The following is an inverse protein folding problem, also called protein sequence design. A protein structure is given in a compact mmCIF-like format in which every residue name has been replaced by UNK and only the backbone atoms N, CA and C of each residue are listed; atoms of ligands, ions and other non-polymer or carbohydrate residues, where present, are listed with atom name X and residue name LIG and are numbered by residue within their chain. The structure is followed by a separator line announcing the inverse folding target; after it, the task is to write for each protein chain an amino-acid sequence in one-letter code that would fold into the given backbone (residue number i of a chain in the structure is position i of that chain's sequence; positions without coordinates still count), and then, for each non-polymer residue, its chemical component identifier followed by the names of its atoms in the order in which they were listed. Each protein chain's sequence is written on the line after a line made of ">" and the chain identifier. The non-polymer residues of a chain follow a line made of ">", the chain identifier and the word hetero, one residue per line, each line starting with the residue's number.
data_IF_170081327403
#
_entry.id   IF_170081327403
#
_cell.length_a   1.000
_cell.length_b   1.000
_cell.length_c   1.000
_cell.angle_alpha   90.00
_cell.angle_beta   90.00
_cell.angle_gamma   90.00
#
_symmetry.space_group_name_H-M   'P 1'
#
loop_
_entity.id
_entity.type
_entity.pdbx_description
1 polymer ?
#
# COMPACT_ATOMS: atom_id res chain seq x y z
N UNK A 1 18.31 -81.61 -39.78
CA UNK A 1 18.02 -80.47 -40.98
C UNK A 1 16.71 -80.79 -40.80
N UNK A 2 15.43 -79.59 -40.49
CA UNK A 2 14.43 -79.03 -40.85
C UNK A 2 13.82 -78.28 -39.62
N UNK A 3 14.19 -76.99 -39.87
CA UNK A 3 13.24 -75.69 -40.71
C UNK A 3 12.67 -75.30 -39.34
N UNK A 4 12.90 -74.04 -39.50
CA UNK A 4 11.65 -72.93 -38.53
C UNK A 4 10.40 -72.73 -39.48
N UNK A 5 9.37 -72.81 -38.89
CA UNK A 5 8.24 -71.92 -38.93
C UNK A 5 7.87 -70.67 -37.98
N UNK A 6 7.87 -69.37 -38.27
CA UNK A 6 7.87 -68.03 -37.80
C UNK A 6 6.21 -68.17 -36.95
N UNK A 7 5.77 -68.04 -35.89
CA UNK A 7 4.69 -67.70 -35.37
C UNK A 7 4.38 -66.58 -34.06
N UNK A 8 3.97 -65.25 -34.88
CA UNK A 8 3.69 -63.97 -33.67
C UNK A 8 3.17 -64.55 -32.24
N UNK A 9 4.65 -64.50 -31.79
CA UNK A 9 4.52 -63.01 -30.22
C UNK A 9 3.54 -62.02 -29.98
N UNK A 10 2.28 -62.54 -29.48
CA UNK A 10 1.66 -61.27 -29.48
C UNK A 10 2.17 -60.26 -28.61
N UNK A 11 1.68 -58.91 -29.06
CA UNK A 11 1.83 -57.55 -28.44
C UNK A 11 0.55 -57.15 -27.76
N UNK A 12 0.48 -57.70 -26.36
CA UNK A 12 -0.25 -57.10 -25.51
C UNK A 12 -0.03 -56.89 -24.24
N UNK A 13 -0.57 -56.02 -23.54
CA UNK A 13 -0.74 -55.57 -22.18
C UNK A 13 0.44 -55.19 -21.15
N UNK A 14 0.57 -54.56 -20.89
CA UNK A 14 0.81 -53.86 -19.23
C UNK A 14 0.96 -52.36 -19.54
N UNK A 15 -0.07 -51.29 -20.04
CA UNK A 15 -0.19 -50.33 -19.68
C UNK A 15 -1.41 -49.60 -19.04
N UNK A 16 -1.67 -49.83 -18.36
CA UNK A 16 -2.39 -48.98 -17.17
C UNK A 16 -2.21 -49.28 -16.08
N UNK A 17 -1.51 -48.35 -15.14
CA UNK A 17 -2.23 -48.29 -13.84
C UNK A 17 -1.34 -46.99 -13.41
N UNK A 18 -1.42 -45.67 -14.68
CA UNK A 18 -1.11 -44.57 -14.24
C UNK A 18 -2.49 -43.39 -14.77
N UNK A 19 -3.94 -44.02 -14.45
CA UNK A 19 -5.03 -43.33 -14.51
C UNK A 19 -5.23 -43.38 -12.72
N UNK A 20 -4.88 -42.58 -12.32
CA UNK A 20 -5.19 -42.50 -10.58
C UNK A 20 -4.90 -41.75 -9.27
N UNK A 21 -4.26 -40.64 -10.12
CA UNK A 21 -3.96 -39.35 -9.39
C UNK A 21 -4.74 -38.26 -10.82
N UNK A 22 -6.06 -38.18 -10.91
CA UNK A 22 -6.76 -37.36 -11.72
C UNK A 22 -7.74 -36.75 -10.53
N UNK A 23 -7.20 -36.11 -9.52
CA UNK A 23 -8.29 -35.40 -8.52
C UNK A 23 -8.99 -34.25 -9.20
N UNK A 24 -10.21 -34.85 -9.05
CA UNK A 24 -11.27 -33.94 -9.69
C UNK A 24 -11.10 -32.78 -8.55
N UNK A 25 -10.84 -31.99 -8.03
CA UNK A 25 -10.47 -31.10 -6.78
C UNK A 25 -11.67 -30.25 -6.89
N UNK A 26 -12.49 -30.83 -6.85
CA UNK A 26 -13.32 -29.86 -6.14
C UNK A 26 -12.88 -28.95 -4.63
N UNK A 27 -12.72 -27.43 -5.05
CA UNK A 27 -11.63 -26.89 -4.26
C UNK A 27 -11.49 -27.31 -2.93
N UNK A 28 -10.47 -27.57 -2.40
CA UNK A 28 -10.37 -28.03 -0.80
C UNK A 28 -8.81 -26.89 -0.33
N UNK A 29 -8.60 -26.23 -1.46
CA UNK A 29 -7.42 -25.16 -0.57
C UNK A 29 -8.17 -24.05 0.16
N UNK A 30 -7.76 -23.20 1.41
CA UNK A 30 -8.55 -22.28 2.12
C UNK A 30 -7.16 -21.34 1.20
N UNK A 31 -8.24 -20.04 0.94
CA UNK A 31 -7.25 -18.80 0.34
C UNK A 31 -7.20 -17.55 1.38
N UNK A 32 -5.92 -18.04 1.49
CA UNK A 32 -5.58 -16.60 2.82
C UNK A 32 -4.85 -15.43 1.93
N UNK A 33 -5.41 -14.29 2.70
CA UNK A 33 -4.68 -13.18 2.28
C UNK A 33 -4.55 -12.35 3.36
N UNK A 34 -2.74 -12.21 3.39
CA UNK A 34 -2.04 -11.24 4.66
C UNK A 34 -2.02 -9.31 3.94
N UNK A 35 -2.79 -8.75 4.92
CA UNK A 35 -2.60 -7.74 4.65
C UNK A 35 -1.76 -6.92 5.80
N UNK A 36 -0.71 -5.83 5.25
CA UNK A 36 0.14 -4.83 6.58
C UNK A 36 -0.33 -3.42 6.22
N UNK A 37 -0.03 -2.81 6.97
CA UNK A 37 -0.09 -1.09 6.82
C UNK A 37 -0.98 -1.21 6.34
N UNK A 38 -2.29 -0.92 6.42
CA UNK A 38 -3.83 -1.11 6.34
C UNK A 38 -3.99 0.25 8.00
N UNK A 39 -4.16 1.26 7.74
CA UNK A 39 -4.98 1.94 8.67
C UNK A 39 -5.73 3.23 8.21
N UNK A 40 -6.14 2.92 7.09
CA UNK A 40 -6.80 3.26 6.30
C UNK A 40 -8.27 2.22 6.23
N UNK A 41 -9.81 2.63 6.02
CA UNK A 41 -10.93 2.09 5.55
C UNK A 41 -11.23 1.79 3.99
N UNK A 42 -11.70 1.10 3.88
CA UNK A 42 -12.75 1.25 2.17
C UNK A 42 -11.25 -0.03 1.58
N UNK A 43 -10.53 -1.19 1.68
CA UNK A 43 -10.18 -1.53 1.22
C UNK A 43 -10.63 -3.09 0.88
N UNK A 44 -11.35 -3.43 -0.45
CA UNK A 44 -12.24 -4.56 -1.01
C UNK A 44 -11.16 -5.23 -1.80
N UNK A 45 -10.80 -6.77 -1.25
CA UNK A 45 -10.53 -7.78 -2.32
C UNK A 45 -11.67 -8.41 -2.69
N UNK A 46 -11.12 -8.90 -3.76
CA UNK A 46 -11.81 -9.80 -5.37
C UNK A 46 -11.32 -11.36 -5.63
N UNK A 47 -11.99 -12.36 -5.23
CA UNK A 47 -11.43 -13.50 -5.98
C UNK A 47 -12.61 -14.14 -6.81
N UNK A 48 -12.25 -14.04 -8.20
CA UNK A 48 -13.69 -14.36 -9.13
C UNK A 48 -15.22 -13.20 -9.02
N UNK A 49 -16.43 -13.69 -8.20
CA UNK A 49 -17.46 -12.88 -7.48
C UNK A 49 -17.65 -12.78 -6.50
N UNK A 50 -16.57 -13.24 -5.79
CA UNK A 50 -16.42 -13.14 -4.26
C UNK A 50 -15.49 -11.94 -4.20
N UNK A 51 -16.45 -11.17 -2.71
CA UNK A 51 -15.40 -10.11 -2.38
C UNK A 51 -15.25 -9.93 -1.20
N UNK A 52 -14.61 -9.53 -0.38
CA UNK A 52 -13.94 -9.71 1.05
C UNK A 52 -13.63 -8.45 1.31
N UNK A 53 -14.44 -7.43 2.73
CA UNK A 53 -14.08 -6.23 2.92
C UNK A 53 -12.73 -6.20 4.22
N UNK A 54 -11.28 -5.68 3.75
CA UNK A 54 -10.23 -5.95 5.16
C UNK A 54 -11.10 -4.17 5.84
N UNK A 55 -11.29 -4.22 6.83
CA UNK A 55 -10.96 -2.69 7.38
C UNK A 55 -10.13 -2.54 8.61
N UNK A 56 -9.74 -1.27 7.76
CA UNK A 56 -8.09 -0.86 8.73
C UNK A 56 -8.16 -0.89 9.98
N UNK A 57 -7.00 -1.25 10.72
CA UNK A 57 -6.91 -1.44 11.80
C UNK A 57 -6.14 0.36 12.85
N UNK A 58 -5.82 -0.01 13.76
CA UNK A 58 -5.42 1.29 14.72
C UNK A 58 -3.73 0.81 14.06
N UNK A 59 -3.11 1.46 14.01
CA UNK A 59 -1.59 1.58 13.73
C UNK A 59 -1.03 0.31 12.84
N UNK A 60 -1.99 0.21 11.84
CA UNK A 60 -1.27 -0.77 10.80
C UNK A 60 -0.94 -2.20 11.09
N UNK A 61 -1.33 -2.54 11.98
CA UNK A 61 -1.51 -4.15 12.01
C UNK A 61 -1.32 -5.14 11.39
N UNK A 62 -0.77 -5.86 10.96
CA UNK A 62 -0.97 -7.43 9.92
C UNK A 62 -2.57 -7.89 10.53
N UNK A 63 -2.74 -7.98 9.40
CA UNK A 63 -4.18 -8.51 9.34
C UNK A 63 -4.33 -9.80 8.08
N UNK A 64 -4.79 -10.77 8.81
CA UNK A 64 -5.13 -11.65 7.98
C UNK A 64 -6.79 -12.00 7.87
N UNK A 65 -7.18 -12.78 6.27
CA UNK A 65 -8.48 -12.84 5.84
C UNK A 65 -8.30 -13.81 4.88
N UNK A 66 -9.75 -14.57 4.83
CA UNK A 66 -9.76 -15.46 4.32
C UNK A 66 -11.31 -15.63 3.18
N UNK A 67 -11.07 -15.82 1.76
CA UNK A 67 -11.99 -15.79 1.28
C UNK A 67 -13.09 -17.44 1.96
N UNK A 68 -14.59 -16.75 2.00
CA UNK A 68 -14.89 -18.28 2.30
C UNK A 68 -14.95 -19.28 1.44
N UNK A 69 -14.91 -18.84 0.05
CA UNK A 69 -15.22 -20.24 -0.96
C UNK A 69 -13.35 -20.87 -1.19
N UNK A 70 -13.59 -22.37 -1.19
CA UNK A 70 -12.22 -22.90 -1.13
C UNK A 70 -11.73 -22.68 -2.38
N UNK A 71 -10.51 -22.66 -3.24
CA UNK A 71 -9.76 -22.85 -4.33
C UNK A 71 -9.26 -24.00 -5.02
N UNK A 72 -9.58 -24.77 -6.07
CA UNK A 72 -8.83 -25.91 -6.78
C UNK A 72 -7.34 -25.92 -6.31
N UNK A 73 -6.68 -27.16 -6.40
CA UNK A 73 -5.45 -27.28 -6.56
C UNK A 73 -4.83 -26.77 -7.93
N UNK A 74 -3.93 -26.20 -8.15
CA UNK A 74 -3.19 -25.77 -9.57
C UNK A 74 -3.86 -24.59 -10.40
N UNK A 75 -5.12 -24.33 -9.79
CA UNK A 75 -5.90 -23.15 -10.25
C UNK A 75 -4.88 -21.95 -9.89
N UNK A 76 -5.13 -20.60 -10.72
CA UNK A 76 -4.47 -19.74 -10.74
C UNK A 76 -4.93 -18.63 -9.41
N UNK A 77 -4.11 -18.22 -8.89
CA UNK A 77 -4.41 -17.50 -7.50
C UNK A 77 -4.67 -15.82 -8.43
N UNK A 78 -5.52 -15.32 -8.48
CA UNK A 78 -6.01 -14.20 -9.72
C UNK A 78 -6.92 -13.22 -7.97
N UNK A 79 -6.41 -12.89 -7.35
CA UNK A 79 -6.99 -11.99 -6.37
C UNK A 79 -6.92 -10.52 -6.85
N UNK A 80 -7.88 -9.58 -6.68
CA UNK A 80 -7.79 -8.54 -6.99
C UNK A 80 -8.13 -7.28 -6.24
N UNK A 81 -7.52 -6.15 -6.43
CA UNK A 81 -7.98 -5.55 -5.36
C UNK A 81 -9.12 -4.38 -6.20
N UNK A 82 -10.24 -4.51 -5.29
CA UNK A 82 -11.36 -3.76 -6.24
C UNK A 82 -11.44 -2.54 -5.99
N UNK A 83 -11.21 -2.43 -4.73
CA UNK A 83 -11.39 -1.19 -4.15
C UNK A 83 -9.92 -0.72 -3.19
N UNK A 84 -9.66 0.03 -3.49
CA UNK A 84 -8.36 0.50 -2.66
C UNK A 84 -8.92 1.49 -1.64
N UNK A 85 -8.39 1.33 0.09
CA UNK A 85 -8.56 2.46 0.68
C UNK A 85 -8.83 3.83 0.75
N UNK A 86 -9.18 4.60 0.90
CA UNK A 86 -9.23 6.29 1.37
C UNK A 86 -7.67 6.19 1.36
N UNK A 87 -7.00 7.31 1.13
CA UNK A 87 -6.06 7.87 0.91
C UNK A 87 -4.47 7.38 1.71
N UNK A 88 -5.09 5.70 1.07
CA UNK A 88 -3.83 4.28 1.06
C UNK A 88 -3.69 4.19 -0.43
N UNK A 89 -2.27 3.49 -0.60
CA UNK A 89 -2.38 2.64 -1.83
C UNK A 89 -1.89 1.02 -1.15
N UNK A 90 -2.37 0.03 -1.49
CA UNK A 90 -2.40 -1.47 -1.18
C UNK A 90 -1.93 -1.91 -2.84
N UNK A 91 -0.69 -2.44 -2.74
CA UNK A 91 -0.20 -3.60 -3.64
C UNK A 91 0.43 -4.44 -3.37
N UNK A 92 0.30 -5.86 -3.95
CA UNK A 92 0.64 -6.70 -3.94
C UNK A 92 2.14 -7.28 -3.78
N UNK A 93 2.64 -7.92 -3.05
CA UNK A 93 3.81 -8.64 -2.93
C UNK A 93 3.98 -9.39 -3.88
N UNK A 94 5.67 -9.37 -4.88
CA UNK A 94 5.96 -9.80 -5.62
C UNK A 94 5.75 -11.30 -5.58
N UNK A 95 4.62 -11.63 -6.53
CA UNK A 95 5.20 -12.99 -6.29
C UNK A 95 4.40 -13.86 -5.58
N UNK A 96 3.40 -13.13 -4.89
CA UNK A 96 2.40 -13.68 -4.15
C UNK A 96 1.11 -14.21 -4.69
N UNK A 97 1.05 -13.39 -6.31
CA UNK A 97 -0.26 -13.73 -7.02
C UNK A 97 -0.15 -13.99 -8.18
N UNK A 98 -1.07 -14.42 -8.69
CA UNK A 98 -0.73 -14.90 -10.10
C UNK A 98 -0.01 -16.17 -10.45
N UNK A 99 0.32 -16.91 -9.18
CA UNK A 99 0.52 -18.07 -9.15
C UNK A 99 -0.23 -19.39 -9.09
N UNK A 100 0.43 -20.71 -9.21
CA UNK A 100 -0.04 -21.99 -9.19
C UNK A 100 -0.46 -22.19 -7.51
N UNK A 101 -1.69 -22.71 -7.42
CA UNK A 101 -1.97 -22.72 -5.81
C UNK A 101 -1.57 -23.63 -5.56
N UNK A 102 -1.57 -23.84 -4.03
CA UNK A 102 -1.02 -25.70 -3.51
C UNK A 102 -1.30 -25.08 -2.30
N UNK A 103 -0.83 -26.22 -1.06
CA UNK A 103 -1.39 -25.68 0.38
C UNK A 103 -0.54 -24.32 0.39
N UNK A 104 0.66 -24.10 0.36
CA UNK A 104 1.63 -23.09 0.55
C UNK A 104 1.28 -21.85 0.31
N UNK A 105 0.96 -21.56 -1.36
CA UNK A 105 0.68 -20.80 -2.24
C UNK A 105 -0.21 -20.00 -1.19
N UNK A 106 -1.83 -20.75 -1.75
CA UNK A 106 -2.68 -20.65 -1.32
C UNK A 106 -3.20 -19.65 0.17
N UNK A 107 -1.87 -19.75 1.33
CA UNK A 107 -1.65 -19.05 2.39
C UNK A 107 -0.86 -17.49 2.66
N UNK A 108 -0.16 -17.44 1.31
CA UNK A 108 1.19 -16.75 1.35
C UNK A 108 0.60 -15.14 0.33
N UNK A 109 -0.69 -15.24 0.20
CA UNK A 109 -0.82 -13.75 -1.31
C UNK A 109 -0.83 -13.10 0.11
N UNK A 110 0.30 -11.76 0.08
CA UNK A 110 0.06 -10.61 0.59
C UNK A 110 -0.04 -9.25 0.16
N UNK A 111 -0.32 -8.70 1.01
CA UNK A 111 -0.84 -6.97 0.39
C UNK A 111 -0.23 -6.12 1.07
N UNK A 112 0.61 -5.70 0.87
CA UNK A 112 1.67 -4.28 1.61
C UNK A 112 0.66 -2.91 1.14
N UNK A 113 0.16 -2.39 2.43
CA UNK A 113 -0.50 -0.57 1.88
C UNK A 113 0.38 0.45 2.81
N UNK A 114 0.64 1.36 1.92
CA UNK A 114 1.09 2.77 2.21
C UNK A 114 0.10 3.76 2.93
N UNK A 115 0.23 4.47 3.59
CA UNK A 115 -0.43 5.81 4.02
C UNK A 115 -0.28 6.76 3.09
N UNK A 116 -0.93 7.70 2.48
CA UNK A 116 -0.34 8.79 1.58
C UNK A 116 0.21 9.34 2.27
N UNK A 117 1.30 10.64 1.91
CA UNK A 117 1.94 11.88 2.03
C UNK A 117 1.10 12.89 1.41
N UNK A 118 0.79 14.25 2.18
CA UNK A 118 0.32 15.33 1.65
C UNK A 118 1.34 16.45 2.19
N UNK A 119 0.95 17.37 1.34
CA UNK A 119 2.30 18.69 1.23
C UNK A 119 1.17 19.74 2.38
N UNK A 120 2.28 20.61 3.28
CA UNK A 120 2.05 21.65 3.84
C UNK A 120 2.53 22.82 3.42
N UNK A 121 1.51 24.03 3.43
CA UNK A 121 2.29 25.21 3.18
C UNK A 121 0.74 26.22 3.30
N UNK A 122 1.45 27.52 2.69
CA UNK A 122 0.54 28.61 2.76
C UNK A 122 1.30 29.88 2.31
N UNK A 123 0.68 30.85 2.60
CA UNK A 123 1.64 31.91 2.39
C UNK A 123 2.28 33.07 3.23
N UNK A 124 3.17 33.94 2.55
CA UNK A 124 4.36 34.55 3.49
C UNK A 124 4.09 35.81 3.25
N UNK A 125 3.86 36.83 3.80
CA UNK A 125 3.48 38.58 4.22
C UNK A 125 4.40 39.18 4.85
N UNK A 126 5.14 40.20 4.47
CA UNK A 126 5.90 41.03 4.78
C UNK A 126 7.62 40.28 5.18
N UNK A 127 7.88 39.50 4.17
CA UNK A 127 8.88 38.85 4.99
C UNK A 127 10.00 39.67 3.74
N UNK A 128 10.77 40.71 4.26
CA UNK A 128 11.65 41.09 3.42
C UNK A 128 12.78 41.27 3.38
N UNK A 129 13.25 40.35 4.12
CA UNK A 129 14.71 40.10 5.11
C UNK A 129 14.88 38.46 5.30
N UNK A 130 16.08 37.77 4.84
CA UNK A 130 16.48 36.83 5.11
C UNK A 130 16.71 36.21 6.48
N UNK A 131 16.40 34.81 6.48
CA UNK A 131 16.61 34.11 7.94
C UNK A 131 15.24 33.38 8.18
N UNK A 132 14.50 33.61 7.63
CA UNK A 132 13.12 32.79 8.37
C UNK A 132 13.05 31.36 7.98
N UNK A 133 13.18 30.63 8.86
CA UNK A 133 13.04 29.23 9.05
C UNK A 133 11.55 28.88 9.95
N UNK A 134 11.46 27.99 8.90
CA UNK A 134 9.60 27.21 9.31
C UNK A 134 10.35 25.61 9.95
N UNK A 135 9.51 25.27 10.85
CA UNK A 135 9.56 24.18 11.50
C UNK A 135 8.42 22.85 11.49
N UNK A 136 8.37 21.48 11.42
CA UNK A 136 7.56 21.21 11.18
C UNK A 136 7.80 19.81 11.62
N UNK A 137 8.26 19.34 13.12
CA UNK A 137 8.59 18.39 13.95
C UNK A 137 10.07 17.99 13.49
N UNK A 138 10.51 17.24 12.58
CA UNK A 138 12.40 17.07 12.45
C UNK A 138 12.87 17.90 11.20
N UNK A 139 11.21 18.22 10.16
CA UNK A 139 11.33 19.16 9.46
C UNK A 139 11.50 20.62 9.37
N UNK A 140 12.56 20.83 9.00
CA UNK A 140 13.05 23.00 8.98
C UNK A 140 13.29 22.88 7.27
N UNK A 141 12.46 23.85 6.82
CA UNK A 141 12.17 24.69 5.54
C UNK A 141 13.07 26.02 5.51
N UNK A 142 13.94 26.04 5.39
CA UNK A 142 14.09 27.65 4.40
C UNK A 142 13.20 28.57 3.76
N UNK A 143 13.04 29.44 3.99
CA UNK A 143 12.11 30.51 3.30
C UNK A 143 12.67 31.54 2.91
N UNK A 144 12.85 31.95 1.39
CA UNK A 144 13.84 32.83 1.17
C UNK A 144 12.83 34.23 0.93
N UNK A 145 13.81 35.52 1.25
CA UNK A 145 13.54 36.84 1.37
C UNK A 145 12.70 36.90 -0.02
N UNK A 146 11.48 37.80 0.74
CA UNK A 146 10.59 38.34 -0.35
C UNK A 146 9.43 37.13 -1.19
N UNK A 147 9.84 36.22 -0.69
CA UNK A 147 8.66 35.37 -0.80
C UNK A 147 7.27 35.14 -0.63
N UNK A 148 6.52 34.69 -0.89
CA UNK A 148 5.06 35.15 -1.13
C UNK A 148 4.24 34.08 -0.69
N UNK A 149 4.63 32.49 -0.68
CA UNK A 149 4.32 31.57 -0.06
C UNK A 149 5.43 30.12 0.32
N UNK A 150 4.97 29.26 0.82
CA UNK A 150 5.94 28.45 1.25
C UNK A 150 5.38 27.06 1.23
N UNK A 151 6.21 26.01 1.05
CA UNK A 151 5.67 24.14 1.12
C UNK A 151 7.00 23.44 1.49
N UNK A 152 6.29 22.89 2.49
CA UNK A 152 7.34 21.49 2.51
C UNK A 152 6.59 20.39 1.34
N UNK A 153 7.72 20.46 0.45
CA UNK A 153 7.64 19.58 -0.94
C UNK A 153 7.60 18.62 -0.96
N UNK A 154 9.44 18.53 0.01
CA UNK A 154 10.22 17.62 -0.27
C UNK A 154 9.80 16.20 0.34
N UNK A 155 9.78 14.70 -0.33
CA UNK A 155 9.21 13.74 0.24
C UNK A 155 9.02 13.13 1.63
N UNK A 156 10.28 14.24 2.57
CA UNK A 156 10.25 13.67 3.48
C UNK A 156 9.98 15.07 4.62
N UNK A 157 9.00 15.88 4.06
CA UNK A 157 8.74 16.42 4.86
C UNK A 157 6.94 16.42 4.52
N UNK A 158 6.79 15.74 3.68
CA UNK A 158 5.49 15.63 3.79
C UNK A 158 4.67 15.10 4.73
N UNK A 159 3.51 15.44 5.36
CA UNK A 159 2.76 14.99 6.46
C UNK A 159 1.85 13.60 5.82
N UNK A 160 1.97 12.58 6.77
CA UNK A 160 0.97 11.15 6.39
C UNK A 160 -0.23 11.60 6.76
N UNK A 161 -1.50 10.93 5.85
CA UNK A 161 -2.98 11.56 6.12
C UNK A 161 -3.16 11.12 7.60
N UNK A 162 -3.38 11.85 8.29
CA UNK A 162 -4.24 11.50 9.49
C UNK A 162 -3.49 11.63 10.70
N UNK A 163 -2.18 11.91 10.33
CA UNK A 163 -1.14 12.76 11.27
C UNK A 163 -1.30 13.74 11.87
N UNK A 164 -0.52 14.54 12.98
CA UNK A 164 -0.70 15.63 13.39
C UNK A 164 0.67 16.23 12.70
N UNK A 165 0.24 17.60 12.41
CA UNK A 165 1.01 18.51 12.06
C UNK A 165 1.10 20.00 12.88
N UNK A 166 2.24 20.31 13.38
CA UNK A 166 2.44 21.68 13.88
C UNK A 166 3.41 22.41 13.31
N UNK A 167 3.57 23.69 12.49
CA UNK A 167 4.38 24.55 12.26
C UNK A 167 4.57 25.48 13.06
N UNK A 168 6.11 25.67 13.58
CA UNK A 168 6.41 26.80 14.04
C UNK A 168 7.50 27.77 13.77
N UNK A 169 8.18 29.00 13.90
CA UNK A 169 8.94 29.48 13.27
C UNK A 169 10.15 29.21 14.30
N UNK A 170 11.34 28.80 13.49
CA UNK A 170 12.16 27.96 14.05
C UNK A 170 13.39 29.34 14.31
N UNK A 171 13.69 30.27 13.17
CA UNK A 171 14.36 31.32 13.55
C UNK A 171 13.45 32.62 12.83
N UNK A 172 13.29 33.59 13.21
CA UNK A 172 13.39 34.99 12.69
C UNK A 172 14.14 35.61 11.68
N UNK A 173 13.74 35.94 10.81
CA UNK A 173 14.41 37.02 10.05
C UNK A 173 15.27 38.30 11.16
N UNK A 174 16.13 38.78 10.60
CA UNK A 174 17.30 39.80 10.87
C UNK A 174 16.14 40.95 10.48
N UNK A 175 15.36 41.39 11.98
CA UNK A 175 15.08 43.19 11.64
C UNK A 175 13.20 42.63 11.70
N UNK A 176 12.94 41.15 11.97
CA UNK A 176 11.30 40.61 11.68
C UNK A 176 11.38 39.92 12.43
N UNK A 177 9.72 39.84 12.95
CA UNK A 177 9.15 38.97 14.02
C UNK A 177 7.80 38.18 13.22
N UNK A 178 7.98 37.04 13.12
CA UNK A 178 6.91 36.33 12.08
C UNK A 178 6.30 35.88 12.99
N UNK A 179 4.86 35.50 12.75
CA UNK A 179 3.52 35.11 13.63
C UNK A 179 3.04 34.15 12.77
N UNK A 180 2.52 33.10 13.13
CA UNK A 180 1.41 32.20 12.38
C UNK A 180 0.43 31.35 12.65
N UNK A 181 -0.69 31.52 12.04
CA UNK A 181 -2.28 31.17 11.88
C UNK A 181 -2.35 29.77 11.11
N UNK A 182 -3.28 29.48 11.60
CA UNK A 182 -3.24 28.21 10.71
C UNK A 182 -2.24 27.27 11.02
N UNK A 183 -1.98 26.84 12.50
CA UNK A 183 -0.18 26.39 11.94
C UNK A 183 -0.35 24.82 12.81
N UNK A 184 -1.24 24.57 12.95
CA UNK A 184 -1.44 23.52 13.41
C UNK A 184 -2.88 22.50 13.31
N UNK A 185 -2.92 21.26 13.01
CA UNK A 185 -4.15 20.28 12.83
C UNK A 185 -3.95 18.54 12.54
N UNK A 186 -4.92 18.13 11.93
CA UNK A 186 -4.26 16.76 11.70
C UNK A 186 -4.34 17.20 9.92
N UNK A 187 -3.53 16.00 9.03
CA UNK A 187 -3.95 16.29 7.95
C UNK A 187 -4.73 15.48 7.35
N UNK A 188 -5.42 16.42 6.49
CA UNK A 188 -6.56 15.77 5.58
C UNK A 188 -6.01 14.69 4.33
N UNK A 189 -7.18 14.38 3.93
CA UNK A 189 -6.92 13.45 2.55
C UNK A 189 -6.56 14.53 1.87
N UNK A 190 -5.76 15.30 1.76
CA UNK A 190 -5.45 16.55 0.67
C UNK A 190 -4.38 17.26 1.24
N UNK A 191 -3.97 18.46 0.39
CA UNK A 191 -2.62 19.61 0.75
C UNK A 191 -3.14 20.04 1.70
N UNK A 192 -2.70 20.87 2.84
CA UNK A 192 -3.15 21.96 3.59
C UNK A 192 -1.91 22.97 2.95
N UNK A 193 -3.05 24.23 2.48
CA UNK A 193 -2.56 25.58 2.02
C UNK A 193 -2.95 26.45 2.84
N UNK A 194 -3.41 26.25 4.01
CA UNK A 194 -4.18 28.07 4.37
C UNK A 194 -3.49 28.59 5.45
N UNK A 195 -1.79 27.77 5.39
CA UNK A 195 -0.93 28.30 6.86
C UNK A 195 -0.87 29.89 6.63
N UNK A 196 -0.52 30.65 7.29
CA UNK A 196 -0.19 32.08 7.09
C UNK A 196 0.89 32.64 7.71
N UNK A 197 1.70 33.00 7.16
CA UNK A 197 2.76 33.57 7.79
C UNK A 197 2.74 34.98 8.01
N UNK A 198 2.85 35.66 8.83
CA UNK A 198 2.98 37.20 8.99
C UNK A 198 4.48 37.83 9.56
N UNK A 199 5.15 38.57 8.81
CA UNK A 199 6.81 38.90 9.22
C UNK A 199 6.04 40.85 9.38
N UNK A 200 6.49 40.97 10.54
CA UNK A 200 6.33 42.65 10.92
C UNK A 200 7.80 42.70 11.85
N UNK A 201 8.03 44.19 11.46
CA UNK A 201 9.22 44.71 12.25
C UNK A 201 9.22 44.67 13.94
N UNK A 202 9.49 44.08 14.76
CA UNK A 202 9.46 44.20 16.28
C UNK A 202 9.01 45.88 16.76
#
# INVERSE_FOLDING_TARGET
>A
MKSMTLRASVSALCAVMLAGCGGSDDGNLVLQVTVTGLTKTGLILQNGNETITINGGTGGATQKATFPTLIPEDSTLAVKIAQQPLASNCKFADGTNGVKANYYSALRVEINCTTNSYTLGGTVSGLTSAGLKLNNGANVLDVPAGATSFTFSDKQQQVADGAIYAVTVASNPAGLVCDIANNAGVMPSGPVTNIAVTCRQP
#
